data_IF_537821493912
#
_entry.id   IF_537821493912
#
_cell.length_a   1.000
_cell.length_b   1.000
_cell.length_c   1.000
_cell.angle_alpha   90.00
_cell.angle_beta   90.00
_cell.angle_gamma   90.00
#
_symmetry.space_group_name_H-M   'P 1'
#
loop_
_entity.id
_entity.type
_entity.pdbx_description
1 polymer ?
#
# COMPACT_ATOMS: atom_id res chain seq x y z
N UNK A 1 -10.26 7.43 -6.63
CA UNK A 1 -9.24 6.55 -5.70
C UNK A 1 -9.55 6.62 -4.21
N UNK A 2 -10.01 5.45 -3.47
CA UNK A 2 -9.89 5.93 -2.19
C UNK A 2 -8.60 5.17 -1.12
N UNK A 3 -7.85 6.41 -0.70
CA UNK A 3 -6.86 6.13 0.56
C UNK A 3 -7.78 5.96 1.57
N UNK A 4 -7.37 4.79 2.77
CA UNK A 4 -7.67 4.63 4.18
C UNK A 4 -5.93 4.54 5.02
N UNK A 5 -5.58 5.69 5.84
CA UNK A 5 -4.74 5.80 6.56
C UNK A 5 -5.72 5.06 7.71
N UNK A 6 -4.71 3.98 8.66
CA UNK A 6 -5.26 3.50 9.77
C UNK A 6 -4.59 3.56 11.07
N UNK A 7 -4.79 3.91 11.92
CA UNK A 7 -4.94 3.62 13.06
C UNK A 7 -4.38 1.95 13.81
N UNK A 8 -3.58 1.95 14.58
CA UNK A 8 -3.87 0.34 15.32
C UNK A 8 -5.25 0.26 15.63
N UNK A 9 -5.93 -0.62 15.47
CA UNK A 9 -7.38 -1.23 16.71
C UNK A 9 -6.62 -2.21 17.38
N UNK A 10 -5.92 -2.48 18.47
CA UNK A 10 -5.15 -3.05 19.43
C UNK A 10 -5.57 -4.34 19.29
N UNK A 11 -4.32 -5.44 18.49
CA UNK A 11 -4.43 -5.98 18.24
C UNK A 11 -3.50 -6.76 19.20
N UNK A 12 -2.58 -5.91 20.03
CA UNK A 12 -1.61 -6.39 21.33
C UNK A 12 -2.26 -6.35 22.78
N UNK A 13 -3.33 -6.09 22.98
CA UNK A 13 -4.07 -6.08 24.14
C UNK A 13 -4.92 -7.54 24.83
N UNK A 14 -4.97 -8.29 23.89
CA UNK A 14 -6.05 -9.13 24.73
C UNK A 14 -6.00 -10.47 23.78
N UNK A 15 -5.89 -11.80 24.33
CA UNK A 15 -5.66 -13.49 23.75
C UNK A 15 -6.49 -13.66 22.82
N UNK A 16 -7.51 -12.84 22.29
CA UNK A 16 -8.56 -12.85 21.28
C UNK A 16 -7.86 -12.02 20.24
N UNK A 17 -7.13 -12.91 18.93
CA UNK A 17 -6.85 -12.41 18.03
C UNK A 17 -8.11 -11.96 16.99
N UNK A 18 -8.67 -11.21 17.57
CA UNK A 18 -10.20 -10.20 16.48
C UNK A 18 -9.11 -10.02 15.38
N UNK A 19 -9.38 -10.96 14.21
CA UNK A 19 -9.14 -10.46 12.61
C UNK A 19 -9.77 -9.64 12.60
N UNK A 20 -8.80 -8.67 12.55
CA UNK A 20 -9.40 -7.33 11.25
C UNK A 20 -9.93 -7.87 9.97
N UNK A 21 -10.92 -7.52 9.65
CA UNK A 21 -11.75 -8.11 8.44
C UNK A 21 -10.03 -8.69 7.08
N UNK A 22 -10.54 -9.06 6.75
CA UNK A 22 -9.77 -9.85 5.63
C UNK A 22 -9.36 -9.17 4.66
N UNK A 23 -8.29 -8.82 4.35
CA UNK A 23 -7.65 -7.60 2.96
C UNK A 23 -8.80 -8.24 2.20
N UNK A 24 -9.29 -9.58 1.52
CA UNK A 24 -9.74 -10.26 0.72
C UNK A 24 -11.34 -9.83 0.42
N UNK A 25 -11.93 -9.41 1.61
CA UNK A 25 -12.92 -9.05 1.35
C UNK A 25 -13.10 -7.16 1.91
N UNK A 26 -11.69 -6.52 1.92
CA UNK A 26 -11.84 -5.27 1.74
C UNK A 26 -11.62 -4.48 0.27
N UNK A 27 -10.69 -5.40 0.03
CA UNK A 27 -10.12 -4.88 -1.84
C UNK A 27 -10.63 -5.62 -2.87
N UNK A 28 -11.44 -4.52 -3.56
CA UNK A 28 -11.55 -5.02 -4.55
C UNK A 28 -11.13 -6.17 -5.82
N UNK A 29 -11.48 -6.99 -5.92
CA UNK A 29 -10.93 -7.86 -7.04
C UNK A 29 -10.60 -7.70 -8.70
N UNK A 30 -12.06 -6.86 -9.20
CA UNK A 30 -12.31 -6.56 -10.26
C UNK A 30 -12.80 -5.06 -9.85
N UNK A 31 -12.34 -3.94 -10.89
CA UNK A 31 -12.84 -2.76 -11.35
C UNK A 31 -14.65 -2.44 -11.63
N UNK A 32 -14.90 -1.58 -11.87
CA UNK A 32 -16.31 -1.54 -12.02
C UNK A 32 -16.87 -1.98 -13.57
N UNK A 33 -15.55 -2.33 -14.48
CA UNK A 33 -15.47 -2.77 -15.55
C UNK A 33 -16.03 -4.60 -15.83
N UNK A 34 -15.63 -4.98 -14.88
CA UNK A 34 -15.52 -6.33 -13.78
C UNK A 34 -13.71 -7.21 -14.54
N UNK A 35 -12.51 -6.11 -14.89
CA UNK A 35 -11.40 -6.50 -15.19
C UNK A 35 -11.06 -7.11 -14.02
N UNK A 36 -9.94 -7.85 -14.14
CA UNK A 36 -9.14 -8.24 -12.93
C UNK A 36 -7.55 -6.64 -12.30
N UNK A 37 -7.68 -6.54 -11.25
CA UNK A 37 -6.98 -5.85 -10.16
C UNK A 37 -5.68 -6.56 -10.18
N UNK A 38 -4.48 -5.65 -9.98
CA UNK A 38 -3.43 -6.46 -9.62
C UNK A 38 -3.03 -5.49 -8.74
N UNK A 39 -2.13 -5.97 -7.84
CA UNK A 39 -1.92 -5.61 -6.42
C UNK A 39 -0.16 -5.90 -5.92
N UNK A 40 0.18 -4.62 -5.24
CA UNK A 40 1.78 -4.66 -4.48
C UNK A 40 1.38 -4.00 -3.39
N UNK A 41 2.61 -4.45 -2.29
CA UNK A 41 2.35 -4.00 -1.34
C UNK A 41 4.13 -3.29 -0.90
N UNK A 42 4.25 -2.28 -0.37
CA UNK A 42 5.51 -1.70 -0.25
C UNK A 42 5.62 -1.61 1.90
N UNK A 43 6.95 -1.87 2.25
CA UNK A 43 6.96 -1.99 3.61
C UNK A 43 7.93 -0.23 3.66
N UNK A 44 7.81 0.98 4.48
CA UNK A 44 8.45 1.53 5.14
C UNK A 44 9.24 1.50 6.41
N UNK A 45 10.24 0.82 6.71
CA UNK A 45 10.50 0.30 7.88
C UNK A 45 11.18 1.45 8.74
N UNK A 46 11.77 2.67 8.09
CA UNK A 46 12.21 3.76 8.62
C UNK A 46 11.34 4.50 9.46
N UNK A 47 10.12 4.20 8.96
CA UNK A 47 9.22 4.69 9.91
C UNK A 47 8.29 3.90 10.92
N UNK A 48 9.11 2.88 11.64
CA UNK A 48 8.84 2.33 12.55
C UNK A 48 9.19 3.13 13.86
N UNK A 49 7.94 3.67 14.87
CA UNK A 49 8.01 4.29 16.12
C UNK A 49 7.84 5.81 16.06
N UNK A 50 7.55 6.02 14.94
CA UNK A 50 7.01 7.27 14.64
C UNK A 50 5.93 7.46 14.54
N UNK A 51 4.98 8.76 15.20
CA UNK A 51 3.59 9.11 15.64
C UNK A 51 2.94 9.72 14.27
N UNK A 52 1.90 9.33 13.96
CA UNK A 52 0.97 9.88 13.13
C UNK A 52 0.90 11.26 12.14
N UNK A 53 1.14 11.87 13.45
CA UNK A 53 1.41 13.66 13.50
C UNK A 53 3.16 13.69 12.52
N UNK A 54 4.24 13.48 12.78
CA UNK A 54 5.48 12.85 12.21
C UNK A 54 5.37 12.47 10.80
N UNK A 55 4.65 11.75 10.83
CA UNK A 55 4.25 10.71 9.21
C UNK A 55 2.86 11.67 8.53
N UNK A 56 2.45 12.87 9.00
CA UNK A 56 1.35 12.70 7.86
C UNK A 56 2.34 13.94 6.70
N UNK A 57 3.29 14.60 6.86
CA UNK A 57 4.10 15.28 5.64
C UNK A 57 4.38 13.65 4.60
N UNK A 58 4.89 13.35 5.26
CA UNK A 58 5.20 11.66 4.33
C UNK A 58 3.91 10.95 3.34
N UNK A 59 2.82 10.99 4.25
CA UNK A 59 1.75 10.23 4.23
C UNK A 59 0.78 11.40 2.60
N UNK A 60 1.32 12.62 2.96
CA UNK A 60 0.76 13.55 1.85
C UNK A 60 1.76 13.12 0.90
N UNK A 61 2.82 13.26 0.70
CA UNK A 61 3.86 12.91 -0.18
C UNK A 61 3.32 11.76 -1.45
N UNK A 62 3.14 10.45 -0.37
CA UNK A 62 2.87 9.11 -1.16
C UNK A 62 1.30 9.42 -2.07
N UNK A 63 0.06 10.43 -0.86
CA UNK A 63 -0.97 10.71 -1.40
C UNK A 63 -0.72 11.26 -2.53
N UNK A 64 0.10 12.19 -2.68
CA UNK A 64 0.23 12.97 -4.11
C UNK A 64 0.54 12.42 -5.26
N UNK A 65 1.26 11.44 -5.17
CA UNK A 65 2.03 10.26 -5.89
C UNK A 65 0.67 9.28 -6.42
N UNK A 66 0.31 8.79 -5.50
CA UNK A 66 -1.07 7.96 -5.75
C UNK A 66 -2.28 8.58 -6.89
N UNK A 67 -2.31 10.11 -6.68
CA UNK A 67 -3.55 11.02 -6.73
C UNK A 67 -3.03 11.20 -8.62
N UNK A 68 -1.59 10.77 -8.87
CA UNK A 68 -1.22 11.44 -10.01
C UNK A 68 -1.48 10.04 -11.07
N UNK A 69 -2.01 9.00 -10.46
CA UNK A 69 -1.94 7.96 -11.08
C UNK A 69 -3.94 7.33 -10.98
N UNK A 70 -4.62 8.80 -10.27
CA UNK A 70 -5.99 8.54 -10.36
C UNK A 70 -7.02 6.99 -10.89
N UNK A 71 -6.56 7.63 -11.95
CA UNK A 71 -7.40 6.67 -13.45
C UNK A 71 -6.54 5.17 -13.52
N UNK A 72 -5.88 4.79 -12.40
CA UNK A 72 -5.37 3.76 -12.74
C UNK A 72 -5.34 2.98 -11.45
N UNK A 73 -5.38 3.53 -10.33
CA UNK A 73 -5.34 3.13 -9.17
C UNK A 73 -6.59 3.30 -8.69
N UNK A 74 -7.11 1.65 -8.02
CA UNK A 74 -8.72 1.80 -7.85
C UNK A 74 -8.26 2.15 -6.07
N UNK A 75 -8.00 1.01 -5.54
CA UNK A 75 -7.36 1.28 -3.79
C UNK A 75 -6.14 1.27 -3.43
N UNK A 76 -5.87 2.20 -2.25
CA UNK A 76 -4.22 1.82 -1.33
C UNK A 76 -5.34 2.65 -0.12
N UNK A 77 -4.32 1.80 0.47
CA UNK A 77 -4.78 1.08 2.49
C UNK A 77 -3.04 1.59 2.92
N UNK A 78 -2.41 2.39 3.74
CA UNK A 78 -1.75 2.33 4.74
C UNK A 78 -1.86 1.86 5.62
N UNK A 79 -0.98 1.09 6.29
CA UNK A 79 -0.80 0.55 7.71
C UNK A 79 0.02 1.06 8.91
N UNK A 80 0.31 1.79 9.47
CA UNK A 80 0.71 2.53 9.72
C UNK A 80 1.69 1.64 11.22
N UNK A 81 0.93 0.45 10.91
CA UNK A 81 1.57 -0.25 12.71
C UNK A 81 2.57 -1.14 12.04
N UNK A 82 2.32 -1.35 10.51
CA UNK A 82 2.68 -2.28 9.73
C UNK A 82 3.89 -1.82 9.44
N UNK A 83 3.95 -0.23 9.10
CA UNK A 83 4.60 0.63 8.13
C UNK A 83 4.30 -0.01 6.63
N UNK A 84 3.16 -0.26 6.14
CA UNK A 84 3.14 -1.34 4.92
C UNK A 84 1.72 -0.44 4.19
N UNK A 85 1.96 0.08 2.86
CA UNK A 85 1.28 0.16 1.96
C UNK A 85 1.13 -0.87 0.68
N UNK A 86 -0.38 -0.93 1.08
CA UNK A 86 -1.15 -2.15 -0.41
C UNK A 86 -1.72 -0.70 -1.35
N UNK A 87 -1.21 -0.84 -2.79
CA UNK A 87 -1.79 -0.72 -3.61
C UNK A 87 -2.36 -1.63 -4.61
N UNK A 88 -3.77 -1.44 -4.94
CA UNK A 88 -4.06 -1.76 -6.30
C UNK A 88 -4.96 -1.37 -7.02
N UNK A 89 -4.11 -1.60 -7.98
CA UNK A 89 -4.45 -0.94 -9.49
C UNK A 89 -4.68 -1.63 -10.87
N UNK A 90 -5.44 -1.12 -12.19
CA UNK A 90 -6.27 -1.59 -13.14
C UNK A 90 -4.50 -2.37 -13.75
N UNK A 91 -4.60 -3.79 -13.98
CA UNK A 91 -3.83 -4.53 -15.15
C UNK A 91 -3.27 -4.09 -16.43
N UNK A 92 -2.56 -2.90 -16.23
CA UNK A 92 -1.93 -2.77 -17.54
C UNK A 92 -0.19 -2.91 -17.38
N UNK A 93 0.26 -3.57 -18.47
CA UNK A 93 1.50 -3.56 -18.46
C UNK A 93 2.52 -2.44 -18.07
N UNK A 94 3.43 -2.57 -17.42
CA UNK A 94 4.16 -1.46 -16.83
C UNK A 94 4.25 -0.79 -15.87
N UNK A 95 2.71 -0.90 -15.63
CA UNK A 95 2.50 0.45 -14.64
C UNK A 95 2.66 0.23 -13.37
N UNK A 96 2.53 -0.93 -12.68
CA UNK A 96 2.73 -1.77 -11.24
C UNK A 96 4.43 -0.92 -11.49
N UNK A 97 5.60 -1.46 -12.32
CA UNK A 97 6.95 -0.74 -12.19
C UNK A 97 6.94 0.59 -12.38
N UNK A 98 5.92 1.29 -12.97
CA UNK A 98 5.96 2.94 -12.88
C UNK A 98 5.54 3.38 -11.95
N UNK A 99 4.22 3.23 -10.85
CA UNK A 99 3.96 3.05 -9.91
C UNK A 99 5.05 3.35 -8.64
N UNK A 100 5.88 1.89 -8.49
CA UNK A 100 6.81 1.96 -7.79
C UNK A 100 7.87 2.69 -7.61
N UNK A 101 7.98 3.10 -9.21
CA UNK A 101 9.54 3.71 -9.06
C UNK A 101 9.14 5.36 -8.61
N UNK A 102 7.69 5.39 -9.33
CA UNK A 102 7.07 7.18 -9.02
C UNK A 102 7.41 7.36 -6.92
N UNK A 103 6.82 6.25 -6.42
CA UNK A 103 6.87 6.08 -5.15
C UNK A 103 8.18 5.96 -4.38
N UNK A 104 8.81 5.31 -4.79
CA UNK A 104 10.47 5.15 -4.50
C UNK A 104 10.92 6.91 -4.48
N UNK A 105 11.36 7.48 -5.89
CA UNK A 105 11.58 8.76 -6.23
C UNK A 105 10.72 9.96 -5.63
N UNK A 106 9.39 10.01 -4.78
CA UNK A 106 8.95 10.54 -3.87
C UNK A 106 9.41 10.59 -2.23
N UNK A 107 9.33 8.97 -2.01
CA UNK A 107 9.62 8.75 -0.37
C UNK A 107 10.52 7.21 -0.68
N UNK A 108 11.72 7.74 -1.01
CA UNK A 108 12.53 6.63 -0.81
C UNK A 108 12.97 5.39 0.54
N UNK A 109 12.13 5.88 1.30
CA UNK A 109 12.10 4.70 2.07
C UNK A 109 11.08 3.75 1.93
N UNK A 110 10.46 3.74 0.81
CA UNK A 110 9.45 2.48 0.35
C UNK A 110 10.14 1.79 0.06
N UNK A 111 9.97 0.41 0.57
CA UNK A 111 10.31 -0.87 -0.07
C UNK A 111 9.73 -1.89 -0.49
N UNK A 112 9.44 -2.48 -1.97
CA UNK A 112 8.75 -3.41 -2.63
C UNK A 112 8.39 -4.58 -1.58
N UNK A 113 7.95 -4.97 -1.33
CA UNK A 113 7.42 -6.76 -0.64
C UNK A 113 7.09 -7.09 -1.71
N UNK A 114 8.18 -8.29 -2.55
CA UNK A 114 7.71 -8.96 -3.85
C UNK A 114 8.90 -9.82 -3.33
N UNK A 115 9.33 -11.59 -3.85
CA UNK A 115 10.56 -12.22 -4.03
C UNK A 115 10.55 -11.58 -5.46
N UNK A 116 12.13 -11.24 -5.62
CA UNK A 116 13.13 -11.37 -6.58
C UNK A 116 13.06 -13.04 -6.91
N UNK A 117 12.61 -13.80 -8.11
CA UNK A 117 12.90 -14.67 -8.09
C UNK A 117 14.21 -15.12 -8.32
N UNK A 118 15.39 -16.06 -7.40
CA UNK A 118 16.52 -15.93 -7.75
C UNK A 118 16.90 -16.04 -8.97
N UNK A 119 17.40 -15.11 -9.87
CA UNK A 119 18.25 -15.19 -11.16
C UNK A 119 19.40 -16.11 -11.27
N UNK A 120 19.18 -17.23 -11.32
CA UNK A 120 20.11 -18.34 -11.03
C UNK A 120 21.23 -17.65 -12.51
N UNK A 121 22.45 -17.09 -11.80
CA UNK A 121 23.57 -17.33 -13.16
C UNK A 121 24.19 -18.68 -13.42
#
# INVERSE_FOLDING_TARGET
MRLTVRSAQAVLGAPNWQASQPLWQRVPKRDAEGQRLADFMMIAPALKGRDAEELAPWLTLVEGVLKRFDSAVVFADFNLQLNLLWVSHRCRPGLGSELVAALRAAAPQLRLVGHVPDMAG
#
